data_IF_396122440129
#
_entry.id   IF_396122440129
#
_cell.length_a   1.000
_cell.length_b   1.000
_cell.length_c   1.000
_cell.angle_alpha   90.00
_cell.angle_beta   90.00
_cell.angle_gamma   90.00
#
_symmetry.space_group_name_H-M   'P 1'
#
loop_
_entity.id
_entity.type
_entity.pdbx_description
1 polymer ?
#
# COMPACT_ATOMS: atom_id res chain seq x y z
N UNK A 1 -7.89 -31.92 -15.67
CA UNK A 1 -7.55 -29.86 -15.95
C UNK A 1 -8.80 -29.62 -15.22
N UNK A 2 -7.97 -28.57 -13.81
CA UNK A 2 -9.23 -27.86 -13.82
C UNK A 2 -8.89 -26.20 -14.55
N UNK A 3 -10.35 -25.90 -14.60
CA UNK A 3 -10.22 -24.54 -15.22
C UNK A 3 -11.33 -23.22 -14.73
N UNK A 4 -11.35 -22.86 -14.70
CA UNK A 4 -12.02 -21.33 -13.69
C UNK A 4 -12.73 -20.61 -14.47
N UNK A 5 -13.91 -20.36 -14.57
CA UNK A 5 -14.72 -19.31 -15.32
C UNK A 5 -15.27 -18.45 -14.30
N UNK A 6 -15.29 -17.29 -14.12
CA UNK A 6 -15.77 -16.59 -13.36
C UNK A 6 -15.80 -16.47 -12.08
N UNK A 7 -17.20 -17.05 -10.93
CA UNK A 7 -16.87 -17.58 -9.76
C UNK A 7 -16.64 -19.14 -9.60
N UNK A 8 -17.17 -19.99 -10.99
CA UNK A 8 -17.14 -20.98 -10.89
C UNK A 8 -15.50 -22.19 -11.56
N UNK A 9 -15.28 -23.53 -10.80
CA UNK A 9 -14.27 -24.69 -11.33
C UNK A 9 -14.95 -25.58 -12.12
N UNK A 10 -14.62 -26.01 -12.84
CA UNK A 10 -14.27 -26.85 -13.12
C UNK A 10 -13.58 -28.16 -13.49
N UNK A 11 -13.74 -29.40 -13.45
CA UNK A 11 -13.17 -30.96 -13.33
C UNK A 11 -13.35 -31.13 -15.04
N UNK A 12 -11.92 -30.86 -15.95
CA UNK A 12 -12.37 -31.46 -16.87
C UNK A 12 -11.46 -33.12 -17.39
N UNK A 13 -12.40 -33.70 -17.60
CA UNK A 13 -11.56 -35.25 -17.77
C UNK A 13 -11.97 -35.15 -19.18
N UNK A 14 -11.13 -36.63 -19.84
CA UNK A 14 -11.43 -36.73 -21.53
C UNK A 14 -12.90 -37.27 -21.92
N UNK A 15 -13.79 -37.54 -20.42
CA UNK A 15 -14.99 -37.40 -20.89
C UNK A 15 -15.97 -36.91 -20.40
N UNK A 16 -15.85 -36.08 -19.21
CA UNK A 16 -16.68 -35.41 -18.36
C UNK A 16 -16.30 -34.04 -17.91
N UNK A 17 -17.12 -32.91 -18.01
CA UNK A 17 -16.97 -31.99 -17.57
C UNK A 17 -17.64 -31.67 -16.00
N UNK A 18 -17.21 -31.40 -15.26
CA UNK A 18 -18.10 -31.37 -13.42
C UNK A 18 -17.38 -30.55 -12.34
N UNK A 19 -18.75 -30.13 -12.34
CA UNK A 19 -18.50 -28.55 -11.55
C UNK A 19 -17.64 -29.11 -9.97
N UNK A 20 -16.85 -28.14 -9.15
CA UNK A 20 -16.15 -28.38 -8.77
C UNK A 20 -16.70 -27.72 -7.15
N UNK A 21 -17.41 -27.47 -6.65
CA UNK A 21 -18.67 -26.98 -5.62
C UNK A 21 -16.92 -26.35 -4.58
N UNK A 22 -16.46 -26.90 -3.90
CA UNK A 22 -15.59 -26.75 -3.23
C UNK A 22 -14.67 -25.13 -3.71
N UNK A 23 -14.67 -25.41 -4.97
CA UNK A 23 -13.54 -24.37 -5.83
C UNK A 23 -14.67 -23.55 -5.54
N UNK A 24 -15.48 -22.98 -6.06
CA UNK A 24 -16.30 -22.48 -6.25
C UNK A 24 -16.04 -20.69 -5.21
N UNK A 25 -15.59 -19.67 -5.75
CA UNK A 25 -14.98 -18.45 -5.11
C UNK A 25 -15.35 -16.97 -6.19
N UNK A 26 -15.54 -16.25 -5.08
CA UNK A 26 -15.55 -14.75 -5.63
C UNK A 26 -14.27 -14.16 -5.01
N UNK A 27 -12.95 -14.86 -5.62
CA UNK A 27 -11.68 -14.58 -5.59
C UNK A 27 -11.46 -13.43 -7.02
N UNK A 28 -11.53 -12.12 -6.78
CA UNK A 28 -11.48 -11.12 -8.29
C UNK A 28 -9.98 -11.86 -9.03
N UNK A 29 -8.60 -11.73 -7.96
CA UNK A 29 -7.07 -12.13 -8.53
C UNK A 29 -7.34 -13.55 -8.79
N UNK A 30 -6.60 -13.92 -9.84
CA UNK A 30 -6.21 -15.07 -9.83
C UNK A 30 -4.93 -15.68 -8.49
N UNK A 31 -4.18 -14.05 -7.60
CA UNK A 31 -3.21 -14.53 -7.10
C UNK A 31 -3.34 -15.20 -5.94
N UNK A 32 -4.74 -14.80 -5.59
CA UNK A 32 -5.40 -15.44 -4.48
C UNK A 32 -6.34 -16.38 -4.56
N UNK A 33 -7.28 -16.86 -5.40
CA UNK A 33 -7.81 -18.03 -6.01
C UNK A 33 -6.39 -19.12 -6.36
N UNK A 34 -5.52 -19.03 -6.85
CA UNK A 34 -4.50 -20.41 -6.63
C UNK A 34 -4.10 -21.18 -5.91
N UNK A 35 -4.08 -20.03 -4.66
CA UNK A 35 -3.79 -20.18 -2.86
C UNK A 35 -5.18 -21.42 -2.38
N UNK A 36 -6.56 -20.56 -2.68
CA UNK A 36 -7.52 -21.66 -2.57
C UNK A 36 -7.45 -23.17 -3.21
N UNK A 37 -6.75 -23.40 -4.49
CA UNK A 37 -6.58 -24.52 -5.10
C UNK A 37 -5.98 -25.49 -4.65
N UNK A 38 -4.56 -24.49 -3.96
CA UNK A 38 -3.22 -25.40 -3.92
C UNK A 38 -3.58 -25.59 -2.30
N UNK A 39 -4.57 -25.52 -1.61
CA UNK A 39 -5.13 -25.88 -0.47
C UNK A 39 -5.91 -26.86 -0.74
N UNK A 40 -6.80 -26.81 -1.08
CA UNK A 40 -7.85 -27.84 -1.90
C UNK A 40 -6.72 -29.12 -2.46
N UNK A 41 -5.73 -29.12 -2.85
CA UNK A 41 -5.17 -29.97 -3.47
C UNK A 41 -4.79 -31.19 -2.21
N UNK A 42 -4.27 -30.36 -1.53
CA UNK A 42 -4.27 -31.38 0.15
C UNK A 42 -2.98 -32.50 0.03
N UNK A 43 -2.63 -32.34 -1.03
CA UNK A 43 -0.83 -33.42 -1.09
C UNK A 43 -0.03 -32.29 -1.91
N UNK A 44 0.72 -32.84 -2.61
CA UNK A 44 1.81 -32.62 -3.11
C UNK A 44 1.41 -31.85 -5.07
N UNK A 45 1.83 -30.54 -4.34
CA UNK A 45 1.18 -29.52 -5.92
C UNK A 45 2.37 -28.38 -5.87
N UNK A 46 2.44 -28.36 -7.14
CA UNK A 46 3.27 -27.43 -7.87
C UNK A 46 2.63 -25.76 -9.00
N UNK A 47 3.05 -24.77 -7.93
CA UNK A 47 2.25 -23.36 -8.15
C UNK A 47 3.06 -23.10 -9.38
N UNK A 48 2.51 -22.71 -10.87
CA UNK A 48 3.49 -22.09 -11.31
C UNK A 48 2.79 -20.63 -11.68
N UNK A 49 4.14 -19.85 -11.51
CA UNK A 49 3.89 -18.78 -10.91
C UNK A 49 5.11 -18.03 -10.74
N UNK A 50 5.09 -16.84 -11.60
CA UNK A 50 6.92 -15.92 -11.61
C UNK A 50 6.25 -15.12 -11.09
N UNK A 51 5.59 -14.49 -10.49
CA UNK A 51 4.63 -13.43 -9.41
C UNK A 51 5.45 -13.55 -8.29
N UNK A 52 5.56 -12.28 -7.18
CA UNK A 52 5.73 -12.40 -6.02
C UNK A 52 4.70 -12.03 -5.00
N UNK A 53 3.51 -11.99 -5.58
CA UNK A 53 2.21 -12.01 -4.79
C UNK A 53 1.98 -13.30 -4.39
N UNK A 54 1.99 -13.88 -5.70
CA UNK A 54 1.60 -15.41 -5.14
C UNK A 54 2.85 -16.01 -4.26
N UNK A 55 4.23 -15.86 -4.61
CA UNK A 55 4.93 -16.45 -3.35
C UNK A 55 5.16 -16.04 -1.98
N UNK A 56 4.43 -14.57 -1.76
CA UNK A 56 4.09 -14.17 -0.90
C UNK A 56 2.86 -14.63 0.31
N UNK A 57 1.81 -14.90 -0.52
CA UNK A 57 0.87 -15.15 0.05
C UNK A 57 0.36 -17.05 0.30
N UNK A 58 1.12 -17.53 -0.81
CA UNK A 58 1.91 -18.61 -0.33
C UNK A 58 2.47 -19.17 0.69
N UNK A 59 3.69 -18.65 1.09
CA UNK A 59 4.29 -18.54 2.26
C UNK A 59 3.92 -18.11 3.66
N UNK A 60 2.68 -17.07 3.47
CA UNK A 60 1.71 -16.72 4.45
C UNK A 60 1.16 -17.74 5.17
N UNK A 61 0.47 -18.40 4.04
CA UNK A 61 -0.46 -19.56 4.29
C UNK A 61 -0.26 -20.93 4.40
N UNK A 62 1.45 -21.07 4.26
CA UNK A 62 2.56 -22.40 3.73
C UNK A 62 1.24 -23.55 5.05
N UNK A 63 1.17 -23.05 6.53
CA UNK A 63 1.04 -24.22 7.43
C UNK A 63 -0.63 -25.06 6.91
N UNK A 64 -1.06 -24.54 6.28
CA UNK A 64 -2.63 -23.98 5.80
C UNK A 64 -2.47 -25.47 4.46
N UNK A 65 -1.35 -25.38 4.03
CA UNK A 65 -1.02 -26.19 2.57
C UNK A 65 -0.68 -27.19 3.08
N UNK A 66 -0.41 -28.38 2.03
CA UNK A 66 0.03 -29.58 1.87
C UNK A 66 1.49 -29.29 1.59
N UNK A 67 2.20 -30.68 0.99
CA UNK A 67 3.53 -30.15 0.27
C UNK A 67 3.52 -29.26 -1.03
N UNK A 68 3.75 -28.15 -0.86
CA UNK A 68 3.53 -27.37 -2.10
C UNK A 68 4.92 -26.76 -2.45
N UNK A 69 4.86 -26.58 -4.03
CA UNK A 69 6.49 -25.93 -4.66
C UNK A 69 5.94 -24.84 -5.10
N UNK A 70 6.95 -23.81 -5.33
CA UNK A 70 7.10 -22.74 -6.78
C UNK A 70 7.37 -22.82 -7.94
N UNK A 71 7.22 -23.20 -9.41
CA UNK A 71 7.82 -23.12 -10.48
C UNK A 71 8.15 -21.38 -10.56
N UNK A 72 9.39 -20.99 -10.42
CA UNK A 72 9.55 -19.67 -10.71
C UNK A 72 10.57 -19.77 -12.72
N UNK A 73 10.78 -18.78 -13.05
CA UNK A 73 11.48 -18.52 -14.03
C UNK A 73 11.03 -19.44 -15.87
N UNK A 74 11.10 -18.96 -17.04
CA UNK A 74 10.86 -19.54 -17.78
C UNK A 74 12.04 -20.03 -18.55
N UNK A 75 11.54 -21.27 -19.83
CA UNK A 75 12.89 -22.03 -20.73
C UNK A 75 13.71 -23.00 -19.64
N UNK A 76 14.63 -22.77 -20.17
CA UNK A 76 15.72 -23.65 -19.20
C UNK A 76 16.36 -23.19 -18.11
N UNK A 77 15.86 -22.18 -17.16
CA UNK A 77 15.84 -21.23 -16.09
C UNK A 77 14.78 -21.56 -15.43
N UNK A 78 13.96 -22.46 -15.55
CA UNK A 78 12.90 -22.65 -14.87
C UNK A 78 13.59 -23.51 -13.41
N UNK A 79 12.96 -23.27 -12.85
CA UNK A 79 13.20 -24.17 -10.82
C UNK A 79 12.19 -24.06 -10.46
N UNK A 80 12.09 -25.60 -9.85
CA UNK A 80 10.99 -25.75 -9.01
C UNK A 80 11.45 -25.65 -7.36
N UNK A 81 10.97 -24.70 -6.38
CA UNK A 81 10.92 -24.45 -5.15
C UNK A 81 9.74 -24.90 -4.43
N UNK A 82 10.77 -25.87 -3.27
CA UNK A 82 9.76 -26.21 -2.40
C UNK A 82 9.79 -24.98 -0.93
N UNK A 83 8.44 -25.03 -0.68
CA UNK A 83 8.18 -23.76 -0.09
C UNK A 83 8.70 -23.62 1.05
N UNK A 84 9.02 -25.22 1.74
CA UNK A 84 9.48 -25.40 2.90
C UNK A 84 10.78 -25.02 3.20
N UNK A 85 11.77 -24.57 2.25
CA UNK A 85 13.10 -24.45 2.13
C UNK A 85 13.30 -23.03 2.45
N UNK A 86 12.21 -22.24 1.87
CA UNK A 86 12.40 -20.93 1.43
C UNK A 86 11.68 -20.35 3.22
N UNK A 87 10.68 -21.07 3.64
CA UNK A 87 10.30 -20.69 4.88
C UNK A 87 11.11 -20.89 6.19
N UNK A 88 11.66 -22.32 6.06
CA UNK A 88 13.10 -22.36 7.04
C UNK A 88 13.94 -21.50 6.69
N UNK A 89 14.72 -21.28 5.84
CA UNK A 89 15.87 -20.04 5.13
C UNK A 89 15.29 -18.87 5.74
N UNK A 90 14.10 -18.49 5.87
CA UNK A 90 13.94 -17.11 6.40
C UNK A 90 13.76 -17.24 7.90
N UNK A 91 13.09 -18.17 8.61
CA UNK A 91 12.88 -18.46 9.74
C UNK A 91 14.03 -18.48 10.53
N UNK A 92 14.91 -19.44 10.08
CA UNK A 92 16.45 -19.25 10.89
C UNK A 92 17.29 -17.83 10.30
N UNK A 93 16.76 -16.98 10.22
CA UNK A 93 17.22 -15.57 10.29
C UNK A 93 16.66 -14.14 11.66
N UNK A 94 15.50 -14.87 12.10
CA UNK A 94 14.49 -14.56 12.91
C UNK A 94 15.53 -14.37 14.51
N UNK A 95 15.28 -13.53 15.74
CA UNK A 95 15.94 -13.54 16.55
C UNK A 95 15.21 -14.13 17.38
N UNK A 96 15.23 -15.30 18.57
CA UNK A 96 14.88 -16.11 19.35
C UNK A 96 13.16 -16.19 20.35
N UNK A 97 12.88 -14.57 19.79
CA UNK A 97 11.84 -14.33 20.51
C UNK A 97 10.32 -13.87 19.59
N UNK A 98 10.77 -14.63 18.80
CA UNK A 98 9.59 -14.34 17.60
C UNK A 98 9.07 -15.41 16.50
N UNK A 99 7.94 -15.47 16.75
CA UNK A 99 6.86 -16.85 16.27
C UNK A 99 7.46 -17.01 14.64
N UNK A 100 7.55 -17.99 13.81
CA UNK A 100 7.48 -18.29 12.46
C UNK A 100 6.28 -18.07 12.25
N UNK A 101 4.88 -18.20 12.63
CA UNK A 101 3.72 -18.06 12.41
C UNK A 101 3.84 -16.45 11.76
N UNK A 102 4.38 -15.65 12.86
CA UNK A 102 3.73 -14.69 13.01
C UNK A 102 4.67 -13.39 11.87
N UNK A 103 5.74 -13.97 11.59
CA UNK A 103 6.96 -13.89 10.40
C UNK A 103 6.39 -13.54 9.36
N UNK A 104 5.04 -14.83 9.13
CA UNK A 104 5.24 -15.47 7.69
C UNK A 104 3.55 -14.44 7.46
N UNK A 105 3.08 -14.01 8.57
CA UNK A 105 2.04 -12.73 8.84
C UNK A 105 2.55 -11.94 8.54
N UNK A 106 3.44 -11.22 8.54
CA UNK A 106 3.91 -10.23 8.60
C UNK A 106 4.48 -9.95 7.29
N UNK A 107 5.22 -10.72 6.25
CA UNK A 107 5.24 -11.01 5.24
C UNK A 107 4.38 -10.14 4.20
N UNK A 108 2.95 -10.47 4.62
CA UNK A 108 1.74 -10.14 3.76
C UNK A 108 1.49 -8.43 4.01
N UNK A 109 1.73 -8.25 4.99
CA UNK A 109 1.68 -6.57 5.69
C UNK A 109 2.87 -6.38 4.93
N UNK A 110 4.11 -6.44 4.96
CA UNK A 110 5.75 -5.93 4.72
C UNK A 110 5.25 -5.65 2.96
N UNK A 111 4.89 -6.82 2.22
CA UNK A 111 4.76 -6.63 0.78
C UNK A 111 3.81 -5.71 0.66
N UNK A 112 2.77 -5.43 0.70
CA UNK A 112 1.70 -4.58 0.32
C UNK A 112 2.21 -3.23 0.63
N UNK A 113 2.95 -3.09 1.95
CA UNK A 113 3.36 -1.73 2.69
C UNK A 113 4.52 -1.25 1.59
N UNK A 114 4.97 -1.99 0.81
CA UNK A 114 6.73 -1.63 0.41
C UNK A 114 6.40 -1.78 -1.34
N UNK A 115 4.89 -1.97 -1.83
CA UNK A 115 4.60 -1.69 -2.76
C UNK A 115 4.08 -2.62 -3.95
N UNK A 116 3.09 -2.86 -4.44
CA UNK A 116 2.49 -4.10 -5.06
C UNK A 116 1.54 -3.49 -6.22
N UNK A 117 0.60 -4.34 -7.10
CA UNK A 117 0.06 -3.87 -8.32
C UNK A 117 -1.17 -2.78 -8.05
N UNK A 118 -1.67 -2.40 -6.69
CA UNK A 118 -2.45 -1.82 -6.05
C UNK A 118 -2.33 -0.87 -5.85
N UNK A 119 -0.78 -0.80 -4.92
CA UNK A 119 -0.05 0.27 -3.85
C UNK A 119 1.00 0.70 -4.09
N UNK A 120 1.38 1.94 -4.23
CA UNK A 120 2.79 2.30 -4.66
C UNK A 120 3.96 2.11 -3.46
N UNK A 121 5.19 2.06 -4.54
CA UNK A 121 6.28 1.88 -3.06
C UNK A 121 7.34 3.06 -2.85
N UNK A 122 7.92 2.84 -1.68
CA UNK A 122 8.72 3.73 -1.49
C UNK A 122 10.19 4.20 -2.68
N UNK A 123 10.34 5.18 -2.95
CA UNK A 123 11.47 5.55 -3.81
C UNK A 123 12.62 4.86 -3.33
N UNK A 124 13.83 4.42 -3.78
CA UNK A 124 15.11 3.06 -3.51
C UNK A 124 14.67 2.66 -1.91
N UNK A 125 13.41 2.29 -1.75
CA UNK A 125 13.58 1.05 -0.62
C UNK A 125 13.30 -0.15 -0.76
N UNK A 126 14.12 -0.72 -0.68
CA UNK A 126 13.47 -2.21 -1.35
C UNK A 126 13.00 -3.00 -0.70
N UNK A 127 12.10 -4.44 -0.84
CA UNK A 127 11.43 -5.08 0.17
C UNK A 127 12.35 -5.79 1.27
N UNK A 128 13.39 -5.91 0.48
CA UNK A 128 14.44 -7.19 1.22
C UNK A 128 14.55 -6.04 2.39
N UNK A 129 15.23 -4.44 2.28
CA UNK A 129 15.70 -4.02 3.38
C UNK A 129 14.50 -3.98 4.58
N UNK A 130 13.04 -3.82 4.21
CA UNK A 130 12.00 -3.91 4.57
C UNK A 130 11.65 -5.27 5.33
N UNK A 131 12.24 -6.10 5.14
CA UNK A 131 12.30 -7.86 5.41
C UNK A 131 13.39 -7.72 6.70
N UNK A 132 14.87 -6.99 6.34
CA UNK A 132 15.22 -7.31 6.99
C UNK A 132 15.05 -6.49 8.35
N UNK A 133 14.50 -5.22 8.48
CA UNK A 133 13.94 -4.37 10.02
C UNK A 133 13.18 -5.33 10.47
N UNK A 134 12.02 -6.18 9.61
CA UNK A 134 11.60 -7.15 10.57
C UNK A 134 11.89 -8.03 11.10
N UNK A 135 13.22 -8.78 10.79
CA UNK A 135 14.31 -9.80 11.23
C UNK A 135 14.71 -9.23 12.41
N UNK A 136 15.30 -7.60 12.38
CA UNK A 136 16.17 -6.78 13.52
C UNK A 136 15.33 -7.08 14.93
N UNK A 137 14.00 -6.32 14.66
CA UNK A 137 12.90 -5.32 15.93
C UNK A 137 11.82 -6.44 15.37
N UNK A 138 11.45 -6.63 17.04
CA UNK A 138 10.27 -7.73 17.42
C UNK A 138 8.69 -6.58 17.26
N UNK A 139 9.19 -5.52 17.62
CA UNK A 139 7.98 -4.23 17.57
C UNK A 139 7.38 -4.19 15.82
N UNK A 140 8.35 -4.13 15.26
CA UNK A 140 7.70 -3.89 13.72
C UNK A 140 7.23 -4.98 12.91
N UNK A 141 7.63 -6.19 13.26
CA UNK A 141 7.13 -7.36 12.89
C UNK A 141 5.80 -7.91 13.61
N UNK A 142 5.18 -7.42 14.70
CA UNK A 142 4.01 -7.37 15.35
C UNK A 142 3.00 -6.76 14.58
N UNK A 143 3.81 -4.71 14.35
CA UNK A 143 2.78 -4.22 13.70
C UNK A 143 2.13 -4.69 11.77
N UNK A 144 3.78 -4.80 11.59
CA UNK A 144 3.06 -5.79 10.29
C UNK A 144 2.40 -7.06 9.81
N UNK A 145 2.68 -7.52 11.60
CA UNK A 145 1.32 -9.05 11.23
C UNK A 145 0.14 -8.61 11.41
N UNK A 146 -0.22 -7.22 12.06
CA UNK A 146 -1.62 -6.99 12.10
C UNK A 146 -1.89 -5.90 11.10
N UNK A 147 -1.32 -5.33 9.85
CA UNK A 147 -1.48 -5.08 8.68
C UNK A 147 -2.52 -6.03 8.01
N UNK A 148 -3.89 -5.79 7.58
CA UNK A 148 -4.67 -6.24 6.78
C UNK A 148 -5.53 -7.49 8.09
N UNK A 149 -5.19 -7.32 9.63
CA UNK A 149 -6.36 -8.35 10.11
C UNK A 149 -8.11 -7.64 10.55
N UNK A 150 -7.92 -6.06 10.19
CA UNK A 150 -8.96 -5.87 10.12
C UNK A 150 -9.46 -4.52 8.55
N UNK A 151 -10.62 -5.11 8.21
CA UNK A 151 -10.49 -3.70 6.96
C UNK A 151 -10.04 -2.57 7.24
N UNK A 152 -10.43 -1.80 8.96
CA UNK A 152 -10.12 -0.21 9.22
C UNK A 152 -8.56 -0.33 9.48
N UNK A 153 -8.26 0.58 9.67
CA UNK A 153 -6.94 0.89 10.06
C UNK A 153 -6.54 1.71 11.08
N UNK A 154 -6.00 0.97 12.58
CA UNK A 154 -6.10 1.80 13.55
C UNK A 154 -5.17 2.90 14.13
N UNK A 155 -5.12 3.80 14.30
CA UNK A 155 -4.43 4.68 15.10
C UNK A 155 -3.23 4.57 15.64
N UNK A 156 -3.12 3.16 16.20
CA UNK A 156 -1.91 2.28 17.07
C UNK A 156 -1.44 1.65 15.75
N UNK A 157 -1.64 0.69 15.16
CA UNK A 157 -1.30 0.41 13.66
C UNK A 157 -0.30 1.43 12.82
N UNK A 158 -1.16 2.28 12.38
CA UNK A 158 -0.54 3.79 11.66
C UNK A 158 0.72 3.99 12.25
N UNK A 159 0.51 4.48 13.70
CA UNK A 159 1.93 5.13 14.41
C UNK A 159 3.03 4.15 14.38
N UNK A 160 3.05 2.67 15.18
CA UNK A 160 3.87 2.10 14.54
C UNK A 160 4.37 1.74 13.37
N UNK A 161 3.59 1.88 12.20
CA UNK A 161 3.78 1.94 10.86
C UNK A 161 4.53 2.89 10.14
N UNK A 162 3.90 4.28 10.92
CA UNK A 162 5.16 5.60 10.22
C UNK A 162 6.61 5.19 11.27
N UNK A 163 6.25 4.68 12.42
CA UNK A 163 8.29 4.76 12.94
C UNK A 163 8.96 4.06 12.47
N UNK A 164 8.26 2.87 11.75
CA UNK A 164 8.75 1.68 10.95
C UNK A 164 9.13 2.33 9.29
N UNK A 165 8.40 2.88 9.29
CA UNK A 165 8.78 3.74 7.82
C UNK A 165 10.17 4.56 7.76
N UNK A 166 10.03 5.88 8.95
CA UNK A 166 10.88 6.67 9.42
C UNK A 166 12.33 5.41 9.47
N UNK A 167 12.13 4.22 10.31
CA UNK A 167 13.49 3.32 10.09
C UNK A 167 14.02 2.93 8.32
N UNK A 168 13.16 2.33 7.98
CA UNK A 168 13.44 2.25 6.82
C UNK A 168 14.65 3.35 5.83
N UNK A 169 14.23 4.69 6.47
CA UNK A 169 14.83 5.67 5.47
C UNK A 169 15.65 6.37 6.01
N UNK A 170 16.05 5.02 7.64
CA UNK A 170 17.53 5.68 8.60
C UNK A 170 17.59 5.93 9.24
N UNK A 171 16.31 6.52 10.19
CA UNK A 171 16.39 6.89 11.17
C UNK A 171 15.27 6.88 12.45
N UNK A 172 15.56 6.78 13.46
CA UNK A 172 14.92 5.87 14.63
C UNK A 172 14.06 7.54 14.88
N UNK A 173 12.74 7.80 14.44
CA UNK A 173 11.89 8.81 14.89
C UNK A 173 10.85 8.70 14.69
N UNK A 174 9.58 8.63 15.47
CA UNK A 174 8.00 8.60 15.02
C UNK A 174 7.28 9.13 14.13
N UNK A 175 7.89 10.21 13.64
CA UNK A 175 7.25 11.30 12.73
C UNK A 175 7.62 11.44 11.57
N UNK A 176 7.37 10.88 9.96
CA UNK A 176 7.83 11.27 9.07
C UNK A 176 7.60 12.72 8.58
N UNK A 177 6.84 13.72 9.06
CA UNK A 177 7.33 14.90 8.49
C UNK A 177 8.28 15.90 9.31
N UNK A 178 8.76 15.04 10.69
CA UNK A 178 10.26 15.54 11.11
C UNK A 178 11.34 15.35 10.90
N UNK A 179 10.97 13.66 10.31
CA UNK A 179 12.10 13.13 9.48
C UNK A 179 12.23 14.04 7.84
N UNK A 180 11.02 13.91 7.28
CA UNK A 180 11.14 14.89 5.95
C UNK A 180 11.90 16.04 6.23
N UNK A 181 11.81 16.97 7.13
CA UNK A 181 12.00 18.15 7.37
C UNK A 181 13.69 18.04 7.87
N UNK A 182 13.89 17.85 8.85
CA UNK A 182 15.17 16.94 8.92
C UNK A 182 15.76 16.84 7.85
N UNK A 183 15.50 15.90 6.70
CA UNK A 183 16.53 14.86 5.79
C UNK A 183 16.53 16.51 5.01
N UNK A 184 15.51 17.43 4.81
CA UNK A 184 15.72 18.78 4.10
C UNK A 184 16.86 20.06 4.49
N UNK A 185 16.68 19.79 5.23
CA UNK A 185 17.39 20.59 6.47
C UNK A 185 18.92 19.86 5.88
N UNK A 186 19.31 19.11 6.12
CA UNK A 186 20.67 18.18 6.10
C UNK A 186 21.01 18.60 4.58
N UNK A 187 20.36 18.45 4.06
CA UNK A 187 20.88 18.91 2.30
C UNK A 187 20.50 20.05 1.84
N UNK A 188 20.23 20.81 2.56
CA UNK A 188 20.38 22.70 2.39
C UNK A 188 19.15 22.88 1.87
N UNK A 189 18.35 21.84 1.42
CA UNK A 189 17.14 22.12 0.37
C UNK A 189 17.21 21.68 -1.05
N UNK A 190 18.59 20.66 -1.21
CA UNK A 190 19.22 20.26 -2.36
C UNK A 190 18.66 18.39 -2.31
N UNK A 191 17.09 18.17 -2.34
CA UNK A 191 16.68 16.75 -2.07
C UNK A 191 15.87 16.52 -3.41
N UNK A 192 16.04 15.88 -3.76
CA UNK A 192 14.76 15.33 -4.93
C UNK A 192 13.94 14.83 -3.75
N UNK A 193 12.34 14.91 -4.41
CA UNK A 193 10.96 15.13 -3.62
C UNK A 193 10.81 13.66 -3.36
N UNK A 194 11.56 12.38 -4.16
CA UNK A 194 10.77 11.12 -4.10
C UNK A 194 12.12 10.51 -3.01
N UNK A 195 13.29 10.76 -2.68
CA UNK A 195 14.23 10.82 -1.68
C UNK A 195 13.79 11.20 -0.16
N UNK A 196 12.97 11.54 -0.09
CA UNK A 196 11.95 12.10 1.26
C UNK A 196 11.49 11.47 1.33
N UNK A 197 10.79 10.72 2.94
CA UNK A 197 9.75 9.74 2.81
C UNK A 197 8.76 10.83 2.54
N UNK A 198 7.16 10.07 2.31
CA UNK A 198 6.01 10.65 2.34
C UNK A 198 5.41 11.40 3.10
N UNK A 199 4.41 12.39 3.53
CA UNK A 199 4.00 13.50 4.21
C UNK A 199 3.28 12.32 5.63
N UNK A 200 3.13 12.60 6.51
CA UNK A 200 1.81 12.05 7.58
C UNK A 200 0.57 11.77 6.65
N UNK A 201 0.11 12.68 5.97
CA UNK A 201 -1.15 12.61 5.49
C UNK A 201 -0.93 11.82 4.28
N UNK A 202 -0.12 11.54 3.57
CA UNK A 202 0.18 10.65 2.20
C UNK A 202 0.33 9.33 2.68
N UNK A 203 1.24 8.94 3.75
CA UNK A 203 1.99 7.66 4.46
C UNK A 203 0.22 7.37 5.05
N UNK A 204 -1.12 8.01 5.50
CA UNK A 204 -2.08 7.63 5.98
C UNK A 204 -2.88 6.68 4.49
N UNK A 205 -3.03 7.45 3.74
CA UNK A 205 -4.17 6.93 2.46
C UNK A 205 -2.79 5.70 2.39
N UNK A 206 -1.30 6.02 2.32
CA UNK A 206 -0.69 4.23 1.51
C UNK A 206 -1.18 3.84 2.36
N UNK A 207 -0.78 3.48 3.97
CA UNK A 207 -0.81 2.46 5.00
C UNK A 207 -2.13 2.03 4.68
N UNK A 208 -3.62 2.52 4.91
CA UNK A 208 -4.81 2.31 4.40
C UNK A 208 -4.60 1.74 3.23
N UNK A 209 -4.34 1.91 2.19
CA UNK A 209 -4.18 0.88 1.23
C UNK A 209 -3.47 -0.29 1.30
N UNK A 210 -2.39 -0.24 1.53
CA UNK A 210 -1.87 -1.55 1.60
C UNK A 210 -2.83 -2.10 3.02
N UNK A 211 -3.23 -1.83 3.79
CA UNK A 211 -3.86 -2.48 5.08
C UNK A 211 -5.00 -3.42 4.36
N UNK A 212 -5.94 -2.58 3.73
CA UNK A 212 -6.93 -3.35 2.45
C UNK A 212 -6.59 -4.28 1.58
N UNK A 213 -5.43 -4.53 1.25
CA UNK A 213 -4.37 -5.16 -0.05
C UNK A 213 -3.80 -6.21 1.08
N UNK A 214 -3.83 -6.26 2.35
CA UNK A 214 -3.38 -7.23 2.95
C UNK A 214 -4.01 -8.22 3.60
N UNK A 215 -5.17 -7.66 3.83
CA UNK A 215 -7.02 -7.95 4.48
C UNK A 215 -7.38 -9.20 3.01
N UNK A 216 -7.57 -8.35 2.05
CA UNK A 216 -7.93 -9.40 0.54
C UNK A 216 -6.64 -10.70 0.72
N UNK A 217 -5.73 -10.55 0.56
CA UNK A 217 -4.33 -11.41 0.34
C UNK A 217 -4.68 -12.84 1.76
N UNK A 218 -5.29 -11.96 3.21
CA UNK A 218 -5.55 -12.78 4.28
C UNK A 218 -6.60 -14.03 4.20
N UNK A 219 -7.36 -13.33 3.36
CA UNK A 219 -8.64 -14.11 3.43
C UNK A 219 -8.37 -15.54 2.02
N UNK A 220 -7.25 -15.37 1.13
CA UNK A 220 -7.03 -16.51 0.43
C UNK A 220 -7.60 -18.03 0.39
N UNK A 221 -7.91 -18.03 1.63
CA UNK A 221 -8.45 -19.34 1.95
C UNK A 221 -9.74 -19.86 2.47
N UNK A 222 -10.29 -18.59 2.20
CA UNK A 222 -11.93 -18.14 2.12
C UNK A 222 -12.14 -18.24 0.37
N UNK A 223 -13.37 -19.34 0.12
CA UNK A 223 -13.91 -18.77 -1.21
C UNK A 223 -14.87 -17.89 -0.98
N UNK A 224 -15.15 -17.69 -0.66
CA UNK A 224 -15.99 -16.50 -0.72
C UNK A 224 -15.91 -15.48 0.34
N UNK A 225 -15.01 -14.65 0.40
CA UNK A 225 -14.94 -13.40 1.93
C UNK A 225 -15.98 -12.23 1.23
N UNK A 226 -16.08 -12.04 2.50
CA UNK A 226 -17.15 -10.70 2.28
C UNK A 226 -15.71 -9.45 2.40
N UNK A 227 -15.49 -8.75 1.24
CA UNK A 227 -14.77 -7.72 0.96
C UNK A 227 -15.59 -6.44 1.09
N UNK A 228 -15.10 -5.71 1.63
CA UNK A 228 -16.01 -4.36 1.80
C UNK A 228 -15.80 -3.14 0.52
N UNK A 229 -16.44 -2.27 0.39
CA UNK A 229 -16.07 -1.01 -0.58
C UNK A 229 -14.39 -0.66 -0.48
N UNK A 230 -13.79 -0.33 -1.46
CA UNK A 230 -12.28 0.22 -1.04
C UNK A 230 -12.58 1.75 -0.95
N UNK A 231 -13.36 1.97 -0.59
CA UNK A 231 -14.30 3.36 -0.88
C UNK A 231 -13.42 3.86 0.58
N UNK A 232 -12.97 4.64 1.48
CA UNK A 232 -12.40 5.60 2.34
C UNK A 232 -10.84 4.78 2.79
N UNK A 233 -10.93 3.35 1.91
CA UNK A 233 -9.57 2.81 2.22
C UNK A 233 -7.98 3.23 1.66
N UNK A 234 -8.00 4.82 1.59
CA UNK A 234 -7.04 5.49 0.15
C UNK A 234 -8.06 5.52 -0.85
N UNK A 235 -8.77 5.36 -1.17
CA UNK A 235 -9.64 5.77 -2.64
C UNK A 235 -10.92 5.95 -2.01
N UNK A 236 -11.32 6.78 -3.62
CA UNK A 236 -12.95 7.02 -3.46
C UNK A 236 -13.70 6.58 -4.64
N UNK A 237 -14.91 6.36 -4.42
CA UNK A 237 -15.49 5.36 -5.45
C UNK A 237 -16.62 6.30 -5.87
N UNK A 238 -17.00 6.68 -6.83
CA UNK A 238 -17.54 6.96 -7.65
C UNK A 238 -18.23 6.21 -8.53
N UNK A 239 -19.65 6.08 -8.91
CA UNK A 239 -20.40 5.55 -9.92
C UNK A 239 -19.41 3.75 -10.64
N UNK A 240 -18.89 3.15 -9.36
CA UNK A 240 -18.05 1.89 -9.49
C UNK A 240 -16.71 2.82 -10.24
N UNK A 241 -15.96 3.72 -10.20
CA UNK A 241 -14.99 4.05 -10.92
C UNK A 241 -14.37 4.78 -9.60
N UNK A 242 -13.39 3.70 -9.54
CA UNK A 242 -12.11 3.61 -8.32
C UNK A 242 -10.91 4.89 -8.77
N UNK A 243 -11.41 5.66 -7.72
CA UNK A 243 -9.95 6.83 -7.77
C UNK A 243 -9.14 7.15 -7.34
N UNK A 244 -7.61 7.11 -6.94
CA UNK A 244 -6.95 7.45 -5.83
C UNK A 244 -6.94 8.85 -4.92
N UNK A 245 -7.16 8.48 -3.98
CA UNK A 245 -6.84 9.77 -2.89
C UNK A 245 -5.01 10.24 -3.30
N UNK A 246 -4.72 10.89 -3.83
CA UNK A 246 -3.37 11.15 -3.73
C UNK A 246 -2.95 11.97 -2.05
N UNK A 247 -4.03 12.84 -2.06
CA UNK A 247 -3.27 13.67 -0.63
C UNK A 247 -4.58 14.47 0.26
N UNK A 248 -4.26 13.36 2.08
CA UNK A 248 -5.38 13.96 2.88
C UNK A 248 -5.39 15.21 3.29
N UNK A 249 -4.47 16.52 2.85
CA UNK A 249 -4.53 17.53 3.19
C UNK A 249 -4.60 18.24 2.13
N UNK A 250 -4.08 19.66 2.01
CA UNK A 250 -3.78 20.93 0.89
C UNK A 250 -2.32 20.13 0.67
N UNK A 251 -1.99 20.71 -0.49
CA UNK A 251 -0.44 20.34 -0.87
C UNK A 251 0.73 21.84 -0.15
N UNK A 252 0.12 22.58 0.41
CA UNK A 252 0.90 23.61 1.26
C UNK A 252 -0.20 23.97 2.35
N UNK A 253 0.14 25.32 2.94
CA UNK A 253 -0.53 25.91 4.00
C UNK A 253 -1.22 26.93 3.48
N UNK A 254 -2.18 27.29 3.35
CA UNK A 254 -3.03 28.59 2.08
C UNK A 254 -2.23 30.08 2.12
N UNK A 255 -1.47 30.21 3.28
CA UNK A 255 -0.94 31.33 3.39
C UNK A 255 0.44 31.00 2.66
N UNK A 256 0.95 30.05 2.30
CA UNK A 256 2.49 29.36 1.32
C UNK A 256 1.24 29.72 -0.01
N UNK A 257 0.31 29.19 -0.14
CA UNK A 257 -0.31 29.23 -1.58
C UNK A 257 -0.50 30.54 -1.95
N UNK A 258 -0.84 31.17 -1.40
CA UNK A 258 -1.34 32.74 -1.52
C UNK A 258 -0.06 33.50 -1.89
N UNK A 259 1.30 33.31 -1.78
CA UNK A 259 2.49 33.72 -2.15
C UNK A 259 2.82 32.96 -3.49
N UNK A 260 1.91 32.22 -4.08
CA UNK A 260 2.41 31.85 -5.73
C UNK A 260 2.37 33.08 -6.73
N UNK A 261 3.14 33.30 -7.02
CA UNK A 261 2.82 33.84 -8.25
C UNK A 261 3.21 33.42 -9.81
N UNK A 262 2.64 34.07 -10.67
CA UNK A 262 2.97 33.67 -12.00
C UNK A 262 3.73 34.54 -12.48
N UNK A 263 4.54 34.51 -13.73
CA UNK A 263 4.97 35.57 -14.46
C UNK A 263 4.31 35.74 -15.74
N UNK A 264 3.04 35.57 -15.89
CA UNK A 264 2.38 35.99 -17.41
C UNK A 264 2.00 37.26 -17.39
N UNK A 265 2.27 37.77 -19.10
CA UNK A 265 2.20 39.28 -18.86
C UNK A 265 1.08 39.48 -19.86
N UNK A 266 0.35 38.74 -20.70
CA UNK A 266 -0.92 39.01 -21.24
C UNK A 266 -2.22 38.11 -21.57
N UNK A 267 -2.27 36.75 -20.99
CA UNK A 267 -3.36 36.22 -20.66
C UNK A 267 -2.30 34.50 -20.08
N UNK A 268 -3.06 34.51 -18.56
CA UNK A 268 -2.77 32.75 -18.19
C UNK A 268 -3.63 31.58 -19.31
N UNK A 269 -2.94 30.90 -19.40
CA UNK A 269 -3.02 29.85 -20.53
C UNK A 269 -2.75 28.15 -19.66
N UNK A 270 -3.30 27.03 -19.74
CA UNK A 270 -2.68 26.03 -19.59
C UNK A 270 -1.42 26.36 -20.42
N UNK A 271 -1.03 26.65 -21.19
CA UNK A 271 0.47 26.81 -21.74
C UNK A 271 1.36 27.30 -21.53
N UNK A 272 1.10 28.35 -21.10
CA UNK A 272 2.08 29.60 -20.53
C UNK A 272 1.94 29.42 -18.88
N UNK A 273 0.97 29.47 -17.97
CA UNK A 273 0.77 29.64 -16.70
C UNK A 273 1.07 28.52 -15.99
N UNK A 274 1.82 28.80 -14.88
CA UNK A 274 2.31 27.83 -14.12
C UNK A 274 1.12 27.27 -12.99
N UNK A 275 0.38 28.24 -12.66
CA UNK A 275 -0.75 28.00 -11.43
C UNK A 275 -1.82 27.56 -12.28
N UNK A 276 -2.08 27.24 -13.75
CA UNK A 276 -2.95 26.49 -14.06
C UNK A 276 -2.24 25.41 -14.61
N UNK A 277 -1.23 25.57 -15.03
CA UNK A 277 -0.26 23.88 -15.30
C UNK A 277 -0.41 22.79 -13.77
N UNK A 278 -0.52 24.01 -12.84
CA UNK A 278 -0.07 23.09 -11.29
C UNK A 278 -1.80 22.90 -10.67
N UNK A 279 -2.84 23.45 -11.91
CA UNK A 279 -4.01 23.25 -11.54
C UNK A 279 -4.79 24.21 -10.05
N UNK A 280 -3.85 25.41 -10.00
CA UNK A 280 -3.96 26.34 -8.77
C UNK A 280 -4.80 27.46 -9.11
N UNK A 281 -5.38 28.24 -8.53
CA UNK A 281 -5.64 29.78 -8.89
C UNK A 281 -4.32 30.72 -9.02
N UNK A 282 -5.02 31.70 -9.37
CA UNK A 282 -3.73 32.82 -9.84
C UNK A 282 -4.01 33.73 -8.35
N UNK A 283 -3.40 34.14 -7.76
CA UNK A 283 -3.16 35.20 -6.41
C UNK A 283 -2.84 36.59 -6.83
N UNK A 284 -3.11 37.60 -6.19
CA UNK A 284 -3.04 38.70 -6.24
C UNK A 284 -1.21 39.39 -6.50
N UNK A 285 -0.71 37.91 -6.21
CA UNK A 285 1.22 38.07 -6.38
C UNK A 285 1.19 37.69 -7.84
N UNK A 286 0.59 37.39 -8.37
CA UNK A 286 0.41 37.11 -10.01
C UNK A 286 0.67 38.16 -10.84
N UNK A 287 1.32 38.41 -11.64
CA UNK A 287 1.93 39.60 -12.74
C UNK A 287 0.64 40.21 -13.63
N UNK A 288 -0.32 39.49 -13.61
CA UNK A 288 -1.48 39.50 -14.40
C UNK A 288 -2.53 39.04 -13.69
N UNK A 289 -4.01 40.14 -13.36
CA UNK A 289 -4.98 39.86 -13.19
C UNK A 289 -6.02 39.19 -13.81
N UNK A 290 -6.38 37.76 -13.98
CA UNK A 290 -6.93 37.58 -15.00
C UNK A 290 -8.30 36.43 -14.56
N UNK A 291 -8.90 35.34 -15.19
CA UNK A 291 -10.07 35.16 -15.26
C UNK A 291 -10.03 33.77 -14.17
N UNK A 292 -8.57 33.29 -13.63
CA UNK A 292 -8.12 32.11 -13.41
C UNK A 292 -7.57 32.45 -11.32
N UNK A 293 -8.47 33.81 -11.21
CA UNK A 293 -8.27 34.25 -9.86
C UNK A 293 -9.21 33.41 -8.74
N UNK A 294 -8.77 33.43 -7.93
CA UNK A 294 -9.88 33.41 -6.66
C UNK A 294 -11.09 33.99 -6.55
N UNK A 295 -12.37 34.07 -6.84
CA UNK A 295 -12.95 35.12 -6.25
C UNK A 295 -12.97 35.12 -4.54
N UNK A 296 -13.19 36.10 -4.10
CA UNK A 296 -13.17 36.21 -2.81
C UNK A 296 -14.37 36.67 -2.03
N UNK A 297 -14.83 35.66 -1.34
CA UNK A 297 -16.12 35.57 -0.90
C UNK A 297 -16.39 36.51 0.37
N UNK A 298 -16.35 37.48 0.19
CA UNK A 298 -17.36 38.58 1.24
C UNK A 298 -17.66 38.29 2.97
N UNK A 299 -18.22 36.81 2.39
CA UNK A 299 -19.38 36.25 3.25
C UNK A 299 -18.58 35.66 4.78
N UNK A 300 -17.17 35.71 4.71
CA UNK A 300 -16.20 35.00 6.06
C UNK A 300 -15.80 36.20 7.02
N UNK A 301 -17.03 36.06 7.92
CA UNK A 301 -16.61 37.03 9.47
C UNK A 301 -15.72 36.12 10.05
N UNK A 302 -14.55 37.18 10.56
CA UNK A 302 -13.65 36.10 11.61
C UNK A 302 -13.99 36.09 12.73
N UNK A 303 -14.37 34.47 12.95
CA UNK A 303 -14.58 33.84 14.67
C UNK A 303 -13.60 34.74 15.68
N UNK A 304 -14.47 36.02 16.34
CA UNK A 304 -13.92 36.52 17.22
C UNK A 304 -13.58 35.55 18.49
N UNK A 305 -12.24 35.19 19.00
CA UNK A 305 -11.78 34.36 19.95
C UNK A 305 -11.94 34.87 20.86
N UNK A 306 -12.78 35.07 21.90
CA UNK A 306 -12.79 35.69 22.97
C UNK A 306 -11.95 34.99 23.83
N UNK A 307 -11.07 35.83 24.23
CA UNK A 307 -9.71 35.95 25.36
C UNK A 307 -10.59 36.71 26.90
N UNK A 308 -11.30 35.46 27.36
CA UNK A 308 -11.25 36.23 28.72
C UNK A 308 -10.41 35.53 29.22
N UNK A 309 -9.32 36.59 29.61
CA UNK A 309 -8.38 37.30 31.01
C UNK A 309 -9.58 37.09 32.14
N UNK A 310 -9.34 36.22 33.14
CA UNK A 310 -10.16 36.04 34.51
C UNK A 310 -9.31 35.85 35.49
N UNK A 311 -8.99 36.63 36.40
CA UNK A 311 -7.83 36.89 37.14
C UNK A 311 -7.50 35.75 38.44
#
# INVERSE_FOLDING_TARGET
MYVTSEDQCWKLTSSTCELVPELQCNHEEADTRIILHAQHASGKCVVHCDDTDVLIILLAHSQSLGECYIKKGKGSQSRIIDLSLIVDYLSNQLFDCISKENYLKALIGVHALTGCDTVSAFCGKGKWKAIQLLQKKKEYLHVMARLGETWDLSEEVFRATEAFVCNLYGHQVDSVDLLRYKLYCVKGGKVEPEALPPCQSSLRLHVERSNYQAAIWRCALSPCPDIPSPHEHGWNVDNDVINFVWLGSKPAPEEVLELLSCSCKRACSLQSCCCLKSGLKCTDMCSLQCDNMAVIDENITPDESDDEDGD
#
